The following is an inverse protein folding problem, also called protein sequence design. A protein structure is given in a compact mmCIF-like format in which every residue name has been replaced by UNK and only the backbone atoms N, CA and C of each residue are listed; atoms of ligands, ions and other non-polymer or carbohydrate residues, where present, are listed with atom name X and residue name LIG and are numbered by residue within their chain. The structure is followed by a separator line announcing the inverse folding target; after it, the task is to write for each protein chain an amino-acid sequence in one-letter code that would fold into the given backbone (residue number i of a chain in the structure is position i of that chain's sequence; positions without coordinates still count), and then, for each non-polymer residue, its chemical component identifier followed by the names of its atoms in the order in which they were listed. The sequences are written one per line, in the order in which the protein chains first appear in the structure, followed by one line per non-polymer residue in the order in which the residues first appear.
data_IF_040852966846
#
_entry.id   IF_040852966846
#
_cell.length_a   1.000
_cell.length_b   1.000
_cell.length_c   1.000
_cell.angle_alpha   90.00
_cell.angle_beta   90.00
_cell.angle_gamma   90.00
#
_symmetry.space_group_name_H-M   'P 1'
#
loop_
_entity.id
_entity.type
_entity.pdbx_description
1 polymer ?
#
# COMPACT_ATOMS: atom_id res chain seq x y z
N UNK A 1 11.18 -0.37 -14.48
CA UNK A 1 10.38 0.25 -12.97
C UNK A 1 9.34 1.48 -13.90
N UNK A 2 8.30 0.85 -12.95
CA UNK A 2 7.06 1.28 -13.41
C UNK A 2 5.93 2.25 -11.77
N UNK A 3 6.14 3.69 -12.12
CA UNK A 3 5.46 4.47 -10.58
C UNK A 3 4.29 4.55 -11.76
N UNK A 4 3.29 5.26 -10.61
CA UNK A 4 1.88 5.83 -11.02
C UNK A 4 1.21 6.58 -9.77
N UNK A 5 0.86 8.16 -9.42
CA UNK A 5 0.41 8.89 -8.61
C UNK A 5 -1.40 8.47 -8.54
N UNK A 6 -1.47 7.97 -7.31
CA UNK A 6 -3.16 7.97 -7.11
C UNK A 6 -2.93 8.35 -6.32
N UNK A 7 -4.86 8.83 -6.51
CA UNK A 7 -5.59 9.48 -5.26
C UNK A 7 -5.81 8.33 -4.23
N UNK A 8 -6.25 8.40 -3.05
CA UNK A 8 -7.01 7.42 -2.15
C UNK A 8 -7.96 8.14 -1.88
N UNK A 9 -9.36 7.59 -2.54
CA UNK A 9 -10.87 7.91 -2.46
C UNK A 9 -11.59 7.49 -1.44
N UNK A 10 -10.52 6.72 -0.83
CA UNK A 10 -11.66 6.04 0.14
C UNK A 10 -11.67 6.51 1.68
N UNK A 11 -12.65 7.56 2.07
CA UNK A 11 -12.86 8.41 3.32
C UNK A 11 -11.73 8.03 4.48
N UNK A 12 -11.54 7.12 4.36
CA UNK A 12 -11.20 6.46 5.81
C UNK A 12 -9.60 5.99 5.34
N UNK A 13 -8.93 6.47 4.75
CA UNK A 13 -7.90 6.06 3.83
C UNK A 13 -7.43 4.54 3.56
N UNK A 14 -6.39 4.48 3.47
CA UNK A 14 -5.91 3.08 3.02
C UNK A 14 -5.14 1.95 4.27
N UNK A 15 -6.34 2.09 4.80
CA UNK A 15 -6.38 1.50 6.44
C UNK A 15 -7.15 0.18 6.61
N UNK A 16 -7.11 -0.49 7.79
CA UNK A 16 -7.56 -2.06 7.86
C UNK A 16 -7.98 -2.92 6.51
N UNK A 17 -9.02 -3.00 6.35
CA UNK A 17 -9.81 -3.78 4.89
C UNK A 17 -9.15 -3.56 4.28
N UNK A 18 -8.88 -2.42 3.47
CA UNK A 18 -8.69 -1.95 2.60
C UNK A 18 -7.11 -2.35 1.72
N UNK A 19 -6.16 -2.24 3.33
CA UNK A 19 -4.44 -2.63 3.06
C UNK A 19 -4.57 -4.10 3.00
N UNK A 20 -5.62 -4.55 4.17
CA UNK A 20 -5.69 -6.37 4.11
C UNK A 20 -6.08 -6.53 2.64
N UNK A 21 -6.80 -6.40 1.42
CA UNK A 21 -7.11 -6.56 0.16
C UNK A 21 -5.59 -6.14 -0.75
N UNK A 22 -5.26 -4.92 -0.36
CA UNK A 22 -4.34 -4.98 -1.18
C UNK A 22 -2.67 -5.58 -0.87
N UNK A 23 -2.72 -6.41 0.25
CA UNK A 23 -1.47 -6.87 0.66
C UNK A 23 -1.59 -8.57 0.04
N UNK A 24 -2.93 -8.98 -0.03
CA UNK A 24 -3.40 -10.06 -0.63
C UNK A 24 -2.62 -10.42 -2.46
N UNK A 25 -3.43 -9.27 -2.83
CA UNK A 25 -3.40 -9.17 -3.99
C UNK A 25 -1.85 -8.91 -4.07
N UNK A 26 -0.98 -7.55 -3.35
CA UNK A 26 0.44 -7.96 -3.62
C UNK A 26 0.96 -8.91 -3.72
N UNK A 27 0.95 -9.62 -2.93
CA UNK A 27 1.58 -11.24 -2.48
C UNK A 27 1.39 -11.78 -4.00
N UNK A 28 0.64 -11.88 -4.66
CA UNK A 28 -0.08 -12.83 -5.80
C UNK A 28 1.10 -12.16 -6.86
N UNK A 29 1.86 -11.92 -6.77
CA UNK A 29 2.85 -11.40 -7.93
C UNK A 29 4.36 -11.33 -7.15
N UNK A 30 4.97 -11.85 -8.54
CA UNK A 30 6.51 -11.87 -8.02
C UNK A 30 7.15 -10.84 -7.63
N UNK A 31 6.89 -9.81 -8.41
CA UNK A 31 7.61 -8.57 -8.33
C UNK A 31 7.25 -7.46 -7.00
N UNK A 32 8.40 -6.87 -6.50
CA UNK A 32 8.41 -6.22 -5.87
C UNK A 32 7.51 -4.52 -5.73
N UNK A 33 6.41 -4.62 -4.75
CA UNK A 33 5.65 -3.35 -4.97
C UNK A 33 5.49 -2.42 -3.70
N UNK A 34 5.66 -1.28 -3.51
CA UNK A 34 6.34 -0.05 -3.09
C UNK A 34 5.01 1.13 -3.01
N UNK A 35 4.47 1.51 -1.98
CA UNK A 35 3.94 2.45 -1.54
C UNK A 35 4.64 3.62 -0.96
N UNK A 36 4.63 4.64 -1.83
CA UNK A 36 4.85 6.40 -1.42
C UNK A 36 4.44 6.95 -1.35
N UNK A 37 4.23 7.75 0.69
CA UNK A 37 3.39 8.91 0.68
C UNK A 37 3.86 9.65 1.44
N UNK A 38 4.54 11.44 1.41
CA UNK A 38 4.62 12.10 2.31
C UNK A 38 6.47 11.82 2.58
N UNK A 39 7.23 11.18 1.72
CA UNK A 39 8.56 10.85 1.63
C UNK A 39 9.12 9.57 2.40
N UNK A 40 7.81 8.42 2.42
CA UNK A 40 7.72 7.83 3.78
C UNK A 40 7.34 6.46 2.30
N UNK A 41 8.27 5.49 2.33
CA UNK A 41 8.28 4.06 1.56
C UNK A 41 7.75 2.87 2.31
N UNK A 42 6.66 2.20 1.63
CA UNK A 42 6.13 0.74 2.68
C UNK A 42 6.39 -0.46 1.57
N UNK A 43 6.32 -1.46 1.99
CA UNK A 43 6.17 -2.44 1.36
C UNK A 43 4.60 -2.93 1.04
N UNK A 44 4.32 -2.89 -0.24
CA UNK A 44 2.74 -2.93 -0.42
C UNK A 44 2.51 -4.59 -0.05
N UNK A 45 3.08 -5.88 0.33
CA UNK A 45 3.25 -6.96 0.42
C UNK A 45 3.18 -7.22 2.28
N UNK A 46 3.55 -6.10 2.37
CA UNK A 46 3.64 -6.15 4.68
C UNK A 46 2.37 -5.01 4.69
N UNK A 47 1.22 -6.59 5.63
CA UNK A 47 0.05 -5.70 5.88
C UNK A 47 0.86 -4.47 7.55
N UNK A 48 1.50 -4.89 8.03
CA UNK A 48 2.09 -3.93 9.39
C UNK A 48 2.73 -2.28 8.38
N UNK A 49 3.55 -2.90 7.53
CA UNK A 49 4.49 -1.44 6.84
C UNK A 49 2.72 -0.68 6.03
N UNK A 50 2.28 -0.93 5.45
CA UNK A 50 1.04 -0.17 5.35
C UNK A 50 0.43 0.55 6.34
N UNK A 51 0.14 -0.29 7.59
CA UNK A 51 -0.72 0.26 8.70
C UNK A 51 0.61 1.83 9.36
N UNK A 52 1.32 1.61 8.99
CA UNK A 52 2.39 2.53 9.52
C UNK A 52 2.51 3.27 8.64
N UNK A 53 2.25 3.46 7.33
CA UNK A 53 2.45 4.76 6.32
C UNK A 53 1.23 5.38 6.10
N UNK A 54 0.03 4.56 6.39
CA UNK A 54 -1.07 5.45 6.17
C UNK A 54 -1.52 6.32 7.74
N UNK A 55 -0.83 6.36 9.05
CA UNK A 55 -0.72 6.87 9.98
C UNK A 55 -1.05 8.20 10.05
#
# INVERSE_FOLDING_TARGET
MQSRDIEIVNKLGLHARASSKLVQLANSFKSEIFINKNGRKANAKSIMSLMMLAA
#
